data_IF_477009729996
#
_entry.id   IF_477009729996
#
_cell.length_a   1.000
_cell.length_b   1.000
_cell.length_c   1.000
_cell.angle_alpha   90.00
_cell.angle_beta   90.00
_cell.angle_gamma   90.00
#
_symmetry.space_group_name_H-M   'P 1'
#
loop_
_entity.id
_entity.type
_entity.pdbx_description
1 polymer ?
#
# COMPACT_ATOMS: atom_id res chain seq x y z
N UNK A 1 -17.46 3.36 -13.27
CA UNK A 1 -16.32 4.46 -12.38
C UNK A 1 -17.42 5.73 -12.30
N UNK A 2 -17.47 5.93 -11.10
CA UNK A 2 -18.06 7.31 -10.25
C UNK A 2 -16.45 8.26 -10.10
N UNK A 3 -16.82 9.46 -11.13
CA UNK A 3 -15.88 10.62 -10.98
C UNK A 3 -16.46 10.41 -9.16
N UNK A 4 -15.06 11.18 -8.38
CA UNK A 4 -14.80 11.47 -7.42
C UNK A 4 -15.28 12.64 -7.50
N UNK A 5 -16.59 13.39 -6.10
CA UNK A 5 -16.88 14.68 -6.55
C UNK A 5 -15.37 15.62 -5.90
N UNK A 6 -15.10 16.89 -6.81
CA UNK A 6 -14.09 17.64 -6.41
C UNK A 6 -14.90 18.54 -5.29
N UNK A 7 -14.08 18.26 -3.72
CA UNK A 7 -14.41 18.86 -2.59
C UNK A 7 -14.74 20.33 -2.97
N UNK A 8 -15.87 20.86 -3.10
CA UNK A 8 -15.64 22.13 -2.56
C UNK A 8 -15.82 22.41 -1.40
N UNK A 9 -14.09 22.89 -1.00
CA UNK A 9 -13.66 23.50 0.14
C UNK A 9 -14.34 24.77 0.39
N UNK A 10 -15.73 24.58 1.15
CA UNK A 10 -16.68 25.83 1.61
C UNK A 10 -16.06 26.07 2.79
N UNK A 11 -14.86 27.31 2.66
CA UNK A 11 -14.76 28.01 3.71
C UNK A 11 -15.38 28.77 4.44
N UNK A 12 -15.83 28.18 5.45
CA UNK A 12 -17.17 28.66 5.81
C UNK A 12 -17.04 28.33 7.50
N UNK A 13 -15.89 29.53 7.81
CA UNK A 13 -15.48 29.81 9.74
C UNK A 13 -16.40 31.20 9.35
N UNK A 14 -17.34 31.53 9.63
CA UNK A 14 -18.56 32.05 10.44
C UNK A 14 -18.99 31.60 11.53
N UNK A 15 -18.93 32.01 12.67
CA UNK A 15 -19.14 31.78 13.90
C UNK A 15 -20.94 32.05 13.99
N UNK A 16 -21.72 30.65 14.25
CA UNK A 16 -23.00 30.66 14.61
C UNK A 16 -23.09 29.64 16.07
N UNK A 17 -23.43 30.71 17.48
CA UNK A 17 -23.30 30.13 19.02
C UNK A 17 -24.45 28.96 19.04
N UNK A 18 -24.00 28.11 19.89
CA UNK A 18 -24.24 27.29 20.35
C UNK A 18 -24.97 27.29 21.57
N UNK A 19 -26.69 27.21 21.94
CA UNK A 19 -27.32 25.84 21.84
C UNK A 19 -28.48 26.65 21.85
N UNK A 20 -29.98 25.77 21.50
CA UNK A 20 -29.83 24.08 21.08
C UNK A 20 -31.37 23.90 20.93
N UNK A 21 -32.09 22.93 20.36
CA UNK A 21 -33.01 22.38 20.28
C UNK A 21 -33.53 20.84 21.00
N UNK A 22 -34.08 20.33 21.39
CA UNK A 22 -34.45 19.64 21.90
C UNK A 22 -35.87 18.95 21.60
N UNK A 23 -35.77 17.48 21.34
CA UNK A 23 -37.01 16.80 20.61
C UNK A 23 -38.46 17.17 20.86
N UNK A 24 -39.41 17.26 20.14
CA UNK A 24 -40.89 17.20 20.67
C UNK A 24 -40.64 15.55 20.84
N UNK A 25 -42.04 15.88 22.62
CA UNK A 25 -42.67 14.73 22.75
C UNK A 25 -44.26 15.12 22.91
N UNK A 26 -45.11 14.79 22.22
CA UNK A 26 -47.04 14.77 23.05
C UNK A 26 -47.05 14.52 23.76
N UNK A 27 -47.84 15.40 24.33
CA UNK A 27 -48.92 15.27 25.42
C UNK A 27 -49.88 16.19 24.77
N UNK A 28 -51.42 16.03 25.14
CA UNK A 28 -52.51 16.80 24.90
C UNK A 28 -52.56 17.90 26.35
N UNK A 29 -52.84 18.73 25.72
CA UNK A 29 -53.75 19.90 26.93
C UNK A 29 -54.72 20.51 26.77
N UNK A 30 -55.95 21.43 27.07
CA UNK A 30 -56.47 22.49 26.96
C UNK A 30 -56.09 23.83 27.04
N UNK A 31 -56.84 24.34 26.00
CA UNK A 31 -56.96 25.81 25.65
C UNK A 31 -56.81 26.78 27.05
N UNK A 32 -56.19 27.58 27.37
CA UNK A 32 -56.66 28.86 28.18
C UNK A 32 -55.90 29.93 27.34
N UNK A 33 -57.03 30.85 27.18
CA UNK A 33 -57.52 31.98 25.88
C UNK A 33 -56.54 32.88 27.28
N UNK A 34 -55.13 33.28 27.29
CA UNK A 34 -54.37 34.20 27.57
C UNK A 34 -54.24 35.63 26.72
N UNK A 35 -54.91 36.96 26.66
CA UNK A 35 -54.95 37.81 25.76
C UNK A 35 -53.81 38.21 25.25
N UNK A 36 -52.99 38.50 24.33
CA UNK A 36 -52.28 38.78 23.78
C UNK A 36 -52.13 40.36 23.80
N UNK A 37 -51.30 40.85 25.03
CA UNK A 37 -50.74 42.30 25.17
C UNK A 37 -49.99 42.11 24.28
N UNK A 38 -49.87 43.09 23.14
CA UNK A 38 -49.02 43.50 22.05
C UNK A 38 -47.29 44.21 22.55
N UNK A 39 -46.76 43.51 22.83
CA UNK A 39 -45.17 43.61 22.92
C UNK A 39 -45.09 44.30 21.85
N UNK A 40 -44.72 45.48 21.46
CA UNK A 40 -44.30 46.22 19.85
C UNK A 40 -42.73 45.77 20.36
N UNK A 41 -42.36 45.20 19.12
CA UNK A 41 -41.39 45.03 18.77
C UNK A 41 -40.10 46.28 19.21
N UNK A 42 -39.73 46.39 19.94
CA UNK A 42 -38.62 47.23 20.73
C UNK A 42 -37.62 47.27 19.31
N UNK A 43 -37.50 48.41 18.46
CA UNK A 43 -36.45 48.60 17.72
C UNK A 43 -35.05 48.47 18.08
N UNK A 44 -34.31 47.20 17.71
CA UNK A 44 -33.20 46.73 18.34
C UNK A 44 -31.89 48.45 18.45
N UNK A 45 -31.61 48.60 19.48
CA UNK A 45 -30.56 49.30 19.51
C UNK A 45 -29.44 48.74 18.94
N UNK A 46 -28.97 48.44 18.12
CA UNK A 46 -27.73 48.22 17.84
C UNK A 46 -26.13 49.25 17.90
N UNK A 47 -25.96 48.57 19.18
CA UNK A 47 -24.90 49.67 19.73
C UNK A 47 -24.02 49.88 19.08
N UNK A 48 -23.37 49.01 17.69
CA UNK A 48 -22.55 49.16 17.17
C UNK A 48 -22.46 49.42 15.65
N UNK A 49 -21.06 50.33 15.26
CA UNK A 49 -21.33 50.84 14.40
C UNK A 49 -20.80 50.07 12.91
N UNK A 50 -21.09 49.82 11.91
CA UNK A 50 -20.66 49.07 10.98
C UNK A 50 -19.32 49.28 10.43
N UNK A 51 -18.35 48.39 10.43
CA UNK A 51 -17.16 48.69 9.15
C UNK A 51 -17.24 49.20 8.38
N UNK A 52 -16.25 49.92 7.59
CA UNK A 52 -16.27 49.83 6.00
C UNK A 52 -15.91 48.45 5.42
N UNK A 53 -16.31 48.76 4.17
CA UNK A 53 -16.24 47.29 3.41
C UNK A 53 -15.05 46.89 2.69
N UNK A 54 -14.23 48.21 2.84
CA UNK A 54 -12.43 47.81 2.10
C UNK A 54 -11.47 47.18 3.75
N UNK A 55 -12.28 47.78 4.44
CA UNK A 55 -11.27 47.62 5.88
C UNK A 55 -11.64 45.81 6.32
N UNK A 56 -13.36 45.91 6.41
CA UNK A 56 -13.96 44.44 6.45
C UNK A 56 -13.34 43.65 5.44
N UNK A 57 -13.28 43.68 4.21
CA UNK A 57 -12.54 42.45 3.24
C UNK A 57 -11.00 42.30 3.79
N UNK A 58 -10.43 43.38 3.89
CA UNK A 58 -8.62 43.36 4.22
C UNK A 58 -8.67 42.36 5.57
N UNK A 59 -10.05 42.60 6.57
CA UNK A 59 -9.67 42.18 8.10
C UNK A 59 -9.52 40.45 7.85
N UNK A 60 -11.15 40.51 6.92
CA UNK A 60 -11.82 38.99 7.03
C UNK A 60 -10.54 37.90 6.31
N UNK A 61 -9.91 38.68 5.05
CA UNK A 61 -8.42 37.73 4.47
C UNK A 61 -7.38 37.51 5.89
N UNK A 62 -7.21 38.59 6.37
CA UNK A 62 -5.48 38.90 7.15
C UNK A 62 -6.20 37.33 8.02
N UNK A 63 -7.89 37.35 8.81
CA UNK A 63 -8.02 36.34 10.08
C UNK A 63 -7.85 35.56 9.38
N UNK A 64 -7.97 34.93 8.41
CA UNK A 64 -8.31 33.45 7.35
C UNK A 64 -7.01 32.81 7.43
N UNK A 65 -6.14 33.80 6.44
CA UNK A 65 -4.73 33.64 5.91
C UNK A 65 -3.79 32.73 7.76
N UNK A 66 -4.58 32.93 8.32
CA UNK A 66 -3.58 32.44 9.80
C UNK A 66 -3.55 30.33 9.75
N UNK A 67 -5.10 29.72 9.40
CA UNK A 67 -5.34 28.88 9.50
C UNK A 67 -4.77 28.57 7.92
N UNK A 68 -4.88 29.17 6.52
CA UNK A 68 -4.73 29.23 5.44
C UNK A 68 -3.33 28.36 5.45
N UNK A 69 -2.06 28.99 6.34
CA UNK A 69 -0.80 28.47 6.08
C UNK A 69 -0.97 26.76 6.63
N UNK A 70 -1.51 26.60 7.96
CA UNK A 70 -1.38 25.23 7.99
C UNK A 70 -1.49 23.88 7.25
N UNK A 71 -2.85 24.73 6.19
CA UNK A 71 -3.69 23.57 5.59
C UNK A 71 -3.23 23.45 4.05
N UNK A 72 -2.43 24.54 3.62
CA UNK A 72 -1.70 24.08 2.22
C UNK A 72 -0.43 23.54 2.40
N UNK A 73 0.37 23.30 3.58
CA UNK A 73 1.06 22.63 4.35
C UNK A 73 0.97 20.98 4.36
N UNK A 74 -0.22 21.06 5.36
CA UNK A 74 -0.97 19.65 5.75
C UNK A 74 -1.57 19.00 4.77
N UNK A 75 -2.52 19.62 4.15
CA UNK A 75 -3.09 19.31 3.21
C UNK A 75 -2.91 19.43 1.48
N UNK A 76 -2.18 20.41 1.23
CA UNK A 76 -2.25 20.56 0.36
C UNK A 76 -0.47 20.19 -0.48
N UNK A 77 0.71 19.91 0.67
CA UNK A 77 1.41 19.15 0.13
C UNK A 77 2.34 20.72 0.13
N UNK A 78 2.48 21.80 -0.27
CA UNK A 78 2.87 23.02 -0.60
C UNK A 78 3.79 23.10 0.71
N UNK A 79 5.57 22.94 0.30
CA UNK A 79 6.53 23.49 1.41
C UNK A 79 6.69 25.02 1.25
N UNK A 80 7.34 25.46 2.31
CA UNK A 80 7.50 26.83 2.89
C UNK A 80 8.44 27.40 1.48
N UNK A 81 9.28 26.50 0.93
CA UNK A 81 9.99 27.04 -0.36
C UNK A 81 9.25 27.50 -1.68
N UNK A 82 8.03 26.35 -1.51
CA UNK A 82 7.05 26.73 -3.19
C UNK A 82 6.05 27.78 -2.68
N UNK A 83 6.06 28.63 -1.50
CA UNK A 83 5.10 29.46 -1.00
C UNK A 83 4.77 30.13 -2.09
N UNK A 84 6.22 31.25 -2.73
CA UNK A 84 5.46 32.41 -3.53
C UNK A 84 4.76 31.50 -4.74
N UNK A 85 4.93 30.69 -5.20
CA UNK A 85 3.94 30.24 -6.41
C UNK A 85 2.47 29.96 -5.92
N UNK A 86 2.39 29.59 -4.75
CA UNK A 86 0.98 29.35 -3.90
C UNK A 86 0.65 30.72 -3.96
N UNK A 87 1.32 32.07 -3.45
CA UNK A 87 0.96 33.30 -3.28
C UNK A 87 0.57 33.71 -4.77
N UNK A 88 1.70 33.58 -5.59
CA UNK A 88 1.19 34.48 -7.09
C UNK A 88 -0.13 33.50 -7.55
N UNK A 89 -0.16 32.51 -7.19
CA UNK A 89 -1.53 31.76 -7.73
C UNK A 89 -2.69 32.28 -7.57
N UNK A 90 -2.93 32.93 -6.22
CA UNK A 90 -3.74 34.05 -5.11
C UNK A 90 -3.82 35.19 -5.63
N UNK A 91 -2.87 35.27 -6.31
CA UNK A 91 -2.97 36.98 -6.86
C UNK A 91 -3.02 37.16 -8.04
N UNK A 92 -3.18 36.04 -9.25
CA UNK A 92 -3.96 36.25 -10.27
C UNK A 92 -4.89 36.28 -10.63
N UNK A 93 -5.91 37.04 -11.50
CA UNK A 93 -7.69 36.41 -12.08
C UNK A 93 -7.37 35.17 -12.20
N UNK A 94 -8.93 34.77 -11.81
CA UNK A 94 -9.07 33.40 -11.91
C UNK A 94 -9.06 33.23 -13.38
N UNK A 95 -8.39 31.86 -13.97
CA UNK A 95 -8.22 31.73 -15.05
C UNK A 95 -8.40 29.86 -15.44
N UNK A 96 -9.58 29.36 -15.66
CA UNK A 96 -9.98 28.37 -15.59
C UNK A 96 -8.68 27.26 -16.76
N UNK A 97 -8.39 27.74 -17.99
CA UNK A 97 -7.83 27.29 -18.97
C UNK A 97 -6.19 26.79 -18.28
N UNK A 98 -5.45 28.11 -17.74
CA UNK A 98 -4.14 28.10 -16.86
C UNK A 98 -4.28 27.22 -15.75
N UNK A 99 -5.45 26.90 -14.87
CA UNK A 99 -5.63 26.19 -13.70
C UNK A 99 -5.36 24.71 -14.36
N UNK A 100 -6.06 24.23 -16.03
CA UNK A 100 -6.58 23.20 -16.42
C UNK A 100 -4.98 22.91 -17.24
N UNK A 101 -4.02 23.57 -17.35
CA UNK A 101 -2.61 23.71 -17.81
C UNK A 101 -1.84 23.08 -17.27
N UNK A 102 -1.91 23.69 -15.27
CA UNK A 102 -0.97 23.33 -14.52
C UNK A 102 -0.98 22.38 -13.72
N UNK A 103 -2.68 21.53 -14.02
CA UNK A 103 -2.86 20.38 -13.76
C UNK A 103 -2.16 19.02 -14.48
N UNK A 104 -2.02 19.68 -16.00
CA UNK A 104 -1.72 18.38 -16.40
C UNK A 104 -0.39 18.39 -16.43
N UNK A 105 0.49 19.85 -16.33
CA UNK A 105 1.70 19.48 -16.27
C UNK A 105 2.26 18.83 -15.16
N UNK A 106 1.59 19.39 -13.87
CA UNK A 106 2.13 18.72 -12.72
C UNK A 106 1.53 17.15 -12.65
N UNK A 107 0.73 16.63 -13.32
CA UNK A 107 0.42 15.24 -13.20
C UNK A 107 1.58 14.49 -14.42
N UNK A 108 1.91 14.81 -15.45
CA UNK A 108 2.73 14.40 -16.06
C UNK A 108 4.17 14.67 -14.90
N UNK A 109 4.53 15.13 -14.37
CA UNK A 109 5.61 15.30 -13.29
C UNK A 109 5.47 14.65 -12.35
N UNK A 110 3.92 14.16 -11.63
CA UNK A 110 4.16 13.14 -10.92
C UNK A 110 4.12 11.81 -11.03
N UNK A 111 3.66 11.71 -12.64
CA UNK A 111 3.93 10.07 -13.40
C UNK A 111 5.77 9.95 -13.85
N UNK A 112 6.18 10.92 -13.76
CA UNK A 112 7.63 11.12 -14.03
C UNK A 112 8.35 10.57 -12.86
N UNK A 113 8.33 11.34 -11.33
CA UNK A 113 8.64 10.95 -9.58
C UNK A 113 8.42 9.29 -9.82
N UNK A 114 7.12 9.22 -9.85
CA UNK A 114 6.48 7.61 -9.87
C UNK A 114 7.50 6.86 -10.50
N UNK A 115 7.80 7.24 -11.89
CA UNK A 115 8.65 6.36 -12.76
C UNK A 115 10.39 5.95 -11.78
N UNK A 116 10.59 7.26 -11.42
CA UNK A 116 12.17 7.41 -11.23
C UNK A 116 12.23 6.83 -9.59
N UNK A 117 11.50 7.10 -8.59
CA UNK A 117 11.02 6.16 -7.26
C UNK A 117 11.20 4.92 -7.16
N UNK A 118 10.05 4.24 -8.31
CA UNK A 118 9.13 3.32 -8.53
C UNK A 118 9.69 2.10 -9.60
N UNK A 119 9.37 2.68 -10.80
CA UNK A 119 9.34 2.10 -11.66
C UNK A 119 10.59 1.68 -12.33
N UNK A 120 11.75 2.53 -12.31
CA UNK A 120 13.19 1.98 -12.99
C UNK A 120 13.80 1.20 -12.22
N UNK A 121 13.58 1.14 -10.61
CA UNK A 121 14.31 0.32 -10.22
C UNK A 121 13.04 -1.03 -10.01
N UNK A 122 12.05 -1.18 -9.88
CA UNK A 122 11.39 -2.18 -9.97
C UNK A 122 11.74 -3.24 -11.26
N UNK A 123 11.55 -2.67 -12.58
CA UNK A 123 11.78 -2.96 -13.84
C UNK A 123 13.40 -3.63 -14.10
N UNK A 124 14.18 -2.82 -13.70
CA UNK A 124 15.45 -3.03 -13.87
C UNK A 124 15.63 -4.77 -12.58
N UNK A 125 15.40 -4.44 -11.51
CA UNK A 125 15.39 -4.98 -10.55
C UNK A 125 14.63 -7.13 -11.20
N UNK A 126 13.52 -6.52 -11.87
CA UNK A 126 13.28 -7.61 -12.23
C UNK A 126 13.72 -8.18 -14.11
N UNK A 127 14.78 -7.48 -14.41
CA UNK A 127 15.40 -7.87 -15.86
C UNK A 127 16.64 -8.00 -14.88
N UNK A 128 17.54 -7.86 -14.23
CA UNK A 128 18.89 -8.25 -14.02
C UNK A 128 18.98 -8.53 -12.18
N UNK A 129 18.35 -8.77 -11.70
CA UNK A 129 18.08 -9.15 -10.36
C UNK A 129 18.48 -7.93 -9.08
N UNK A 130 19.02 -6.77 -9.91
CA UNK A 130 19.48 -5.20 -9.45
C UNK A 130 18.97 -3.97 -9.80
N UNK A 131 18.44 -3.41 -8.70
CA UNK A 131 17.65 -2.23 -8.50
C UNK A 131 18.58 -0.76 -9.34
N UNK A 132 19.35 -1.39 -9.23
CA UNK A 132 20.59 -0.05 -9.98
C UNK A 132 21.27 -0.28 -11.03
N UNK A 133 20.45 -1.58 -12.13
CA UNK A 133 21.19 -1.54 -13.43
C UNK A 133 20.71 -1.13 -14.76
N UNK A 134 21.21 -0.26 -15.36
CA UNK A 134 20.74 0.22 -16.73
C UNK A 134 20.43 -0.43 -17.73
N UNK A 135 19.40 -2.05 -17.33
CA UNK A 135 18.83 -2.40 -18.30
C UNK A 135 17.43 -1.29 -18.97
N UNK A 136 16.92 -0.69 -17.93
CA UNK A 136 15.48 -0.04 -18.37
C UNK A 136 16.41 1.48 -18.55
N UNK A 137 16.99 2.07 -20.23
CA UNK A 137 17.32 3.00 -20.37
C UNK A 137 16.04 3.97 -20.39
N UNK A 138 16.47 4.79 -19.15
CA UNK A 138 14.76 5.97 -19.11
C UNK A 138 14.91 7.10 -20.23
N UNK A 139 15.60 7.49 -20.72
CA UNK A 139 15.11 8.25 -21.91
C UNK A 139 14.38 7.46 -23.34
N UNK A 140 14.73 6.05 -23.49
CA UNK A 140 14.18 5.37 -24.05
C UNK A 140 12.70 5.15 -23.79
N UNK A 141 12.65 4.94 -22.56
CA UNK A 141 11.27 4.53 -21.90
C UNK A 141 10.36 5.75 -21.88
N UNK A 142 11.51 6.61 -21.49
CA UNK A 142 10.28 8.32 -21.60
C UNK A 142 10.05 9.03 -22.70
N UNK A 143 10.95 8.54 -24.14
CA UNK A 143 10.42 8.65 -25.46
C UNK A 143 9.05 7.72 -25.75
N UNK A 144 9.08 6.45 -25.62
CA UNK A 144 7.88 5.66 -25.57
C UNK A 144 6.78 5.58 -25.27
N UNK A 145 6.92 6.72 -23.82
CA UNK A 145 5.19 6.63 -23.06
C UNK A 145 5.19 8.26 -24.31
N UNK A 146 6.09 9.22 -24.12
CA UNK A 146 5.82 10.64 -25.12
C UNK A 146 4.89 10.06 -26.29
N UNK A 147 5.83 9.06 -27.39
CA UNK A 147 5.20 9.09 -28.76
C UNK A 147 4.45 8.45 -28.71
N UNK A 148 3.78 7.57 -27.87
CA UNK A 148 2.92 6.45 -27.48
C UNK A 148 1.69 7.53 -26.59
N UNK A 149 1.93 7.74 -26.55
CA UNK A 149 0.41 9.37 -25.56
C UNK A 149 0.03 10.08 -26.88
N UNK A 150 1.10 10.47 -27.62
CA UNK A 150 0.84 11.30 -28.66
C UNK A 150 0.20 10.37 -30.24
N UNK A 151 0.65 9.64 -29.64
CA UNK A 151 -0.19 8.40 -31.77
C UNK A 151 1.29 8.41 -32.62
N UNK A 152 2.61 8.96 -31.79
CA UNK A 152 3.20 9.17 -32.86
C UNK A 152 4.63 7.83 -33.11
N UNK A 153 4.51 6.70 -32.13
CA UNK A 153 4.87 5.77 -31.74
C UNK A 153 5.34 4.93 -33.11
N UNK A 154 6.57 4.39 -33.44
CA UNK A 154 6.52 4.10 -34.92
C UNK A 154 6.55 2.16 -34.65
N UNK A 155 6.45 2.25 -33.56
CA UNK A 155 5.98 0.79 -32.45
C UNK A 155 4.73 0.41 -32.46
N UNK A 156 4.21 -0.66 -32.95
CA UNK A 156 2.94 -1.15 -32.57
C UNK A 156 2.93 -1.52 -30.98
N UNK A 157 1.34 -1.46 -30.39
CA UNK A 157 0.74 -1.94 -29.13
C UNK A 157 1.43 -3.05 -28.79
N UNK A 158 0.61 -4.23 -29.93
CA UNK A 158 0.87 -5.74 -29.82
C UNK A 158 2.16 -5.94 -30.04
N UNK A 159 3.28 -5.16 -30.79
CA UNK A 159 4.47 -5.16 -30.82
C UNK A 159 5.27 -5.09 -29.81
N UNK A 160 4.82 -3.85 -29.44
CA UNK A 160 5.57 -3.38 -27.63
C UNK A 160 4.98 -4.28 -26.64
N UNK A 161 3.80 -4.86 -26.46
CA UNK A 161 3.16 -5.90 -25.86
C UNK A 161 4.15 -7.15 -25.84
N UNK A 162 4.50 -7.57 -27.02
CA UNK A 162 4.97 -8.94 -27.73
C UNK A 162 6.30 -8.95 -26.97
N UNK A 163 6.82 -7.69 -27.17
CA UNK A 163 8.86 -7.92 -26.75
C UNK A 163 8.63 -7.66 -25.12
N UNK A 164 7.88 -7.04 -24.70
CA UNK A 164 7.64 -6.65 -22.89
C UNK A 164 7.69 -8.61 -22.29
N UNK A 165 6.76 -9.17 -23.26
CA UNK A 165 6.02 -10.79 -22.30
C UNK A 165 7.46 -11.32 -23.17
N UNK A 166 7.85 -11.45 -23.63
CA UNK A 166 8.88 -12.11 -24.03
C UNK A 166 9.97 -12.06 -23.18
N UNK A 167 10.91 -10.74 -22.46
CA UNK A 167 11.58 -10.16 -21.58
C UNK A 167 11.10 -10.96 -20.21
N UNK A 168 9.82 -10.49 -19.97
CA UNK A 168 9.29 -11.15 -18.58
C UNK A 168 9.61 -13.06 -18.62
N UNK A 169 8.79 -13.23 -19.71
CA UNK A 169 9.05 -14.99 -19.63
C UNK A 169 10.49 -15.20 -19.96
N UNK A 170 11.61 -14.86 -20.34
CA UNK A 170 12.73 -14.96 -19.91
C UNK A 170 13.29 -15.17 -18.60
N UNK A 171 13.18 -13.98 -17.63
CA UNK A 171 13.13 -13.85 -16.38
C UNK A 171 12.69 -14.45 -15.63
N UNK A 172 11.65 -15.04 -16.26
CA UNK A 172 11.11 -16.01 -15.32
C UNK A 172 11.55 -17.33 -15.44
N UNK A 173 12.03 -17.86 -16.45
CA UNK A 173 13.05 -19.05 -16.65
C UNK A 173 14.33 -18.77 -15.84
N UNK A 174 14.65 -17.92 -16.05
CA UNK A 174 16.08 -17.40 -15.41
C UNK A 174 15.76 -17.78 -13.58
N UNK A 175 14.45 -17.11 -13.19
CA UNK A 175 14.67 -16.81 -12.01
C UNK A 175 14.13 -18.48 -11.35
N UNK A 176 13.65 -19.44 -11.91
CA UNK A 176 12.95 -20.47 -11.69
C UNK A 176 14.34 -21.51 -11.64
N UNK A 177 15.35 -21.39 -13.20
CA UNK A 177 16.40 -22.31 -13.21
C UNK A 177 17.68 -22.06 -12.32
N UNK A 178 17.62 -20.64 -11.68
CA UNK A 178 18.26 -20.42 -10.45
C UNK A 178 17.42 -20.72 -9.25
N UNK A 179 16.32 -21.01 -9.18
CA UNK A 179 15.63 -22.21 -7.51
C UNK A 179 15.55 -23.51 -7.60
N UNK A 180 15.73 -24.34 -8.90
CA UNK A 180 16.11 -25.12 -9.15
C UNK A 180 17.65 -26.10 -9.05
N UNK A 181 18.60 -25.05 -9.94
CA UNK A 181 20.06 -25.37 -9.68
C UNK A 181 20.13 -24.90 -7.58
N UNK A 182 19.70 -23.83 -6.69
CA UNK A 182 20.03 -24.01 -5.71
C UNK A 182 19.77 -25.04 -5.23
N UNK A 183 18.67 -25.83 -5.38
CA UNK A 183 17.98 -26.92 -4.60
C UNK A 183 19.15 -27.81 -4.91
N UNK A 184 18.94 -28.63 -6.15
CA UNK A 184 20.53 -29.26 -6.84
C UNK A 184 21.80 -29.08 -5.83
N UNK A 185 22.11 -27.98 -5.78
CA UNK A 185 23.14 -27.76 -4.89
C UNK A 185 23.34 -28.07 -3.41
N UNK A 186 22.21 -27.28 -2.68
CA UNK A 186 21.43 -27.84 -1.58
C UNK A 186 21.72 -29.13 -1.17
N UNK A 187 21.48 -30.12 -2.03
CA UNK A 187 20.64 -31.50 -1.97
C UNK A 187 22.31 -32.49 -1.49
N UNK A 188 23.51 -31.47 -1.75
CA UNK A 188 24.50 -32.20 -2.25
C UNK A 188 25.44 -31.69 -0.39
N UNK A 189 24.59 -30.80 0.51
CA UNK A 189 25.15 -30.00 1.53
C UNK A 189 25.43 -31.30 2.33
N UNK A 190 25.90 -31.19 3.71
CA UNK A 190 25.82 -32.10 4.58
C UNK A 190 25.02 -31.68 5.93
N UNK A 191 24.14 -33.39 5.78
CA UNK A 191 23.24 -33.25 6.98
C UNK A 191 21.72 -32.85 5.81
N UNK A 192 22.00 -32.34 5.12
CA UNK A 192 20.54 -32.12 4.15
C UNK A 192 20.01 -33.65 3.31
N UNK A 193 18.86 -33.88 3.55
CA UNK A 193 18.38 -35.26 3.38
C UNK A 193 17.00 -34.67 2.24
N UNK A 194 16.76 -35.78 0.75
CA UNK A 194 15.73 -34.95 -0.05
C UNK A 194 14.83 -36.44 -0.28
N UNK A 195 13.60 -36.09 0.43
CA UNK A 195 12.65 -37.02 -0.42
C UNK A 195 12.36 -37.15 -1.67
N UNK A 196 11.60 -38.26 -2.68
CA UNK A 196 11.28 -38.13 -3.78
C UNK A 196 10.10 -37.80 -4.48
N UNK A 197 9.43 -36.77 -3.94
CA UNK A 197 9.06 -35.86 -4.22
C UNK A 197 10.02 -34.24 -4.32
N UNK A 198 11.27 -33.95 -4.02
CA UNK A 198 12.00 -32.51 -4.25
C UNK A 198 12.07 -32.34 -2.99
N UNK A 199 10.82 -32.40 -1.83
CA UNK A 199 11.80 -32.02 -0.52
C UNK A 199 12.59 -32.07 0.23
N UNK A 200 13.61 -31.19 0.23
CA UNK A 200 14.93 -31.54 0.95
C UNK A 200 14.53 -30.72 2.32
N UNK A 201 15.21 -31.32 3.43
CA UNK A 201 15.43 -31.27 4.83
C UNK A 201 16.77 -31.15 5.52
N UNK A 202 16.67 -30.25 6.40
CA UNK A 202 18.17 -31.00 7.27
C UNK A 202 17.49 -30.61 8.72
N UNK A 203 18.09 -31.92 9.53
CA UNK A 203 17.54 -31.51 11.48
C UNK A 203 18.65 -30.68 11.83
N UNK A 204 18.67 -29.84 12.76
CA UNK A 204 18.77 -28.86 13.53
C UNK A 204 18.96 -29.53 15.03
N UNK A 205 17.61 -29.99 15.30
CA UNK A 205 17.76 -30.37 16.36
C UNK A 205 16.58 -31.49 16.21
N UNK A 206 16.56 -32.73 17.16
CA UNK A 206 15.96 -33.84 17.33
C UNK A 206 14.90 -33.52 18.26
N UNK A 207 13.85 -33.62 18.04
CA UNK A 207 12.56 -33.61 19.43
C UNK A 207 12.53 -35.21 19.74
N UNK A 208 11.42 -35.48 20.25
CA UNK A 208 11.61 -36.36 21.45
C UNK A 208 10.18 -36.92 21.48
N UNK A 209 9.03 -36.17 21.43
CA UNK A 209 7.63 -35.75 21.76
C UNK A 209 6.73 -36.77 20.87
N UNK A 210 5.70 -36.59 20.25
CA UNK A 210 4.81 -37.54 19.70
C UNK A 210 5.24 -36.42 18.57
N UNK A 211 4.84 -37.30 17.04
CA UNK A 211 4.93 -36.54 15.51
C UNK A 211 3.27 -36.41 15.65
N UNK A 212 2.47 -35.30 14.99
CA UNK A 212 1.44 -34.82 14.97
C UNK A 212 1.22 -36.05 13.45
N UNK A 213 -0.64 -36.35 13.55
CA UNK A 213 -1.38 -36.70 12.74
C UNK A 213 -1.59 -35.36 11.64
N UNK A 214 -2.28 -35.25 10.61
CA UNK A 214 -2.85 -34.57 9.69
C UNK A 214 -4.11 -33.75 10.53
N UNK A 215 -4.78 -34.38 11.36
CA UNK A 215 -6.29 -34.02 12.45
C UNK A 215 -5.53 -33.11 13.17
N UNK A 216 -4.27 -33.06 14.13
CA UNK A 216 -3.58 -32.37 14.87
C UNK A 216 -3.79 -30.57 14.63
N UNK A 217 -2.99 -30.24 15.69
CA UNK A 217 -2.94 -28.96 15.47
C UNK A 217 -1.53 -28.35 16.34
N UNK A 218 -0.77 -28.62 15.29
CA UNK A 218 0.54 -28.41 15.56
C UNK A 218 1.18 -26.84 15.98
N UNK A 219 1.46 -26.29 17.24
CA UNK A 219 2.10 -25.18 17.30
C UNK A 219 3.43 -25.04 16.93
N UNK A 220 4.04 -24.00 16.23
CA UNK A 220 5.55 -23.46 15.80
C UNK A 220 5.72 -22.33 16.17
N UNK A 221 7.37 -22.19 16.32
CA UNK A 221 8.03 -21.08 15.53
C UNK A 221 8.50 -21.16 14.08
N UNK A 222 8.63 -20.22 13.71
CA UNK A 222 8.94 -20.29 12.41
C UNK A 222 9.77 -19.35 11.48
N UNK A 223 10.44 -18.90 10.79
CA UNK A 223 10.65 -18.14 9.87
C UNK A 223 10.93 -18.39 8.08
N UNK A 224 10.65 -17.61 7.26
CA UNK A 224 10.60 -18.17 6.09
C UNK A 224 11.41 -17.12 5.07
N UNK A 225 12.11 -17.49 4.21
CA UNK A 225 12.69 -17.10 3.48
C UNK A 225 12.89 -17.53 2.12
N UNK A 226 13.21 -16.39 0.98
CA UNK A 226 13.91 -16.75 -0.12
C UNK A 226 15.37 -16.99 -0.45
N UNK A 227 15.54 -17.80 -1.37
CA UNK A 227 17.23 -18.23 -1.88
C UNK A 227 18.29 -16.90 -1.44
N UNK A 228 17.53 -15.47 -2.13
CA UNK A 228 18.00 -14.67 -1.75
C UNK A 228 18.63 -14.08 0.14
N UNK A 229 18.16 -14.54 1.09
CA UNK A 229 17.70 -14.06 2.39
C UNK A 229 16.87 -13.09 2.92
N UNK A 230 15.65 -13.20 1.33
CA UNK A 230 14.28 -12.02 1.96
C UNK A 230 13.32 -12.83 2.63
N UNK A 231 13.52 -12.15 3.95
CA UNK A 231 12.37 -12.96 5.01
C UNK A 231 11.13 -12.26 4.37
N UNK A 232 10.00 -13.06 4.11
CA UNK A 232 8.13 -13.00 3.99
C UNK A 232 8.03 -13.22 4.33
N UNK A 233 8.30 -14.71 5.76
CA UNK A 233 6.97 -14.39 6.92
C UNK A 233 8.18 -15.13 8.21
N UNK A 234 7.93 -14.57 9.58
CA UNK A 234 8.32 -14.80 10.55
C UNK A 234 7.41 -14.81 11.99
N UNK A 235 7.27 -15.81 12.78
CA UNK A 235 6.69 -15.97 13.93
C UNK A 235 7.81 -14.73 15.20
N UNK A 236 8.63 -15.00 14.86
CA UNK A 236 9.87 -14.43 16.10
C UNK A 236 9.56 -12.72 15.89
N UNK A 237 9.78 -12.17 14.50
CA UNK A 237 9.62 -11.10 14.59
C UNK A 237 8.08 -10.72 14.89
N UNK A 238 6.75 -11.27 15.14
CA UNK A 238 5.81 -11.31 15.46
C UNK A 238 5.98 -11.10 17.02
N UNK A 239 7.03 -11.70 17.44
CA UNK A 239 6.98 -12.36 19.02
C UNK A 239 5.89 -13.54 19.54
N UNK A 240 5.00 -14.08 18.51
CA UNK A 240 4.53 -15.01 19.02
C UNK A 240 4.00 -16.05 18.33
N UNK A 241 4.35 -17.26 18.68
CA UNK A 241 4.04 -18.53 18.14
C UNK A 241 2.68 -19.09 16.98
N UNK A 242 2.89 -19.55 16.21
CA UNK A 242 1.52 -19.91 15.16
C UNK A 242 1.13 -21.29 15.32
N UNK A 243 0.10 -21.55 15.28
CA UNK A 243 -0.72 -22.70 15.16
C UNK A 243 -1.48 -23.21 13.78
N UNK A 244 -1.40 -24.51 13.33
CA UNK A 244 -1.57 -25.08 11.98
C UNK A 244 -2.22 -26.20 12.16
N UNK A 245 -2.78 -27.17 11.46
CA UNK A 245 -3.20 -28.11 10.94
C UNK A 245 -2.25 -28.52 9.64
N UNK A 246 -1.58 -29.86 9.58
CA UNK A 246 -0.73 -30.17 8.24
C UNK A 246 -1.78 -29.84 7.09
N UNK A 247 -3.12 -30.16 7.19
CA UNK A 247 -3.95 -30.00 6.33
C UNK A 247 -4.70 -28.45 5.53
N UNK A 248 -3.51 -27.16 6.28
CA UNK A 248 -4.22 -25.83 6.06
C UNK A 248 -2.67 -25.07 5.44
N UNK A 249 -1.98 -26.10 5.32
CA UNK A 249 -0.51 -25.21 4.78
C UNK A 249 -0.07 -25.36 3.17
N UNK A 250 0.72 -25.29 3.21
CA UNK A 250 1.75 -26.32 1.81
C UNK A 250 1.97 -26.83 1.66
N UNK A 251 2.15 -27.82 0.72
CA UNK A 251 2.73 -29.09 0.86
C UNK A 251 4.02 -29.60 1.57
N UNK A 252 4.17 -29.24 1.31
CA UNK A 252 6.21 -28.90 1.91
C UNK A 252 6.10 -29.17 3.46
N UNK A 253 5.71 -28.30 4.23
CA UNK A 253 4.72 -27.91 5.30
C UNK A 253 3.87 -29.46 5.75
N UNK A 254 2.86 -30.04 4.64
CA UNK A 254 2.12 -30.54 5.36
C UNK A 254 2.89 -32.22 5.48
N UNK A 255 3.58 -32.45 4.59
CA UNK A 255 4.37 -33.72 4.78
C UNK A 255 5.96 -33.48 5.69
N UNK A 256 6.22 -32.11 6.23
CA UNK A 256 7.41 -31.99 7.43
C UNK A 256 6.44 -32.19 8.71
N UNK A 257 5.48 -31.70 8.53
CA UNK A 257 5.16 -31.41 10.34
C UNK A 257 4.16 -33.12 10.95
N UNK A 258 3.70 -33.65 9.94
CA UNK A 258 3.78 -35.46 9.99
C UNK A 258 4.88 -36.02 10.37
N UNK A 259 6.32 -35.50 9.91
CA UNK A 259 7.42 -36.62 10.17
C UNK A 259 8.46 -36.13 11.70
N UNK A 260 8.10 -34.56 11.82
CA UNK A 260 9.26 -33.71 12.99
C UNK A 260 8.30 -34.48 14.54
N UNK A 261 9.26 -35.11 14.92
CA UNK A 261 8.72 -34.58 16.28
C UNK A 261 8.65 -33.71 17.12
N UNK A 262 7.91 -33.66 17.72
CA UNK A 262 8.04 -32.36 19.22
C UNK A 262 9.41 -31.86 19.99
N UNK A 263 9.37 -30.63 19.94
CA UNK A 263 10.57 -30.32 20.08
C UNK A 263 11.54 -30.24 19.16
N UNK A 264 11.14 -30.81 17.65
CA UNK A 264 12.15 -30.53 16.85
C UNK A 264 12.76 -29.53 16.46
N UNK A 265 13.98 -29.28 15.93
CA UNK A 265 13.87 -27.72 14.81
C UNK A 265 14.45 -28.17 13.37
N UNK A 266 13.79 -28.39 12.55
CA UNK A 266 14.32 -28.53 10.88
C UNK A 266 14.40 -27.27 10.41
N UNK A 267 15.57 -27.20 9.22
CA UNK A 267 15.67 -26.41 7.68
C UNK A 267 14.74 -27.36 7.08
N UNK A 268 13.90 -26.44 6.46
CA UNK A 268 13.24 -26.92 5.05
C UNK A 268 13.78 -26.63 3.75
N UNK A 269 13.66 -26.83 2.81
CA UNK A 269 14.16 -26.25 1.58
C UNK A 269 13.22 -26.76 0.57
N UNK A 270 11.92 -25.76 0.48
CA UNK A 270 11.14 -26.79 -0.69
C UNK A 270 10.58 -26.12 -1.61
N UNK A 271 10.75 -26.62 -2.71
CA UNK A 271 10.34 -26.60 -4.23
C UNK A 271 9.16 -25.83 -4.40
N UNK A 272 9.19 -25.16 -5.69
CA UNK A 272 7.88 -24.33 -5.98
C UNK A 272 6.29 -25.09 -5.91
N UNK A 273 6.83 -26.32 -6.38
CA UNK A 273 5.32 -26.88 -6.94
C UNK A 273 4.79 -27.78 -5.77
N UNK A 274 5.36 -27.64 -4.37
CA UNK A 274 5.15 -27.70 -3.14
C UNK A 274 5.02 -26.88 -2.37
N UNK A 275 5.14 -25.77 -2.49
CA UNK A 275 4.79 -24.08 -2.16
C UNK A 275 3.73 -23.38 -2.75
N UNK A 276 3.57 -22.36 -3.41
CA UNK A 276 3.17 -21.39 -4.19
C UNK A 276 2.52 -21.52 -5.54
N UNK A 277 3.90 -22.66 -6.02
CA UNK A 277 3.58 -22.89 -7.58
C UNK A 277 4.09 -22.03 -8.91
N UNK A 278 4.06 -21.86 -9.47
CA UNK A 278 4.66 -21.06 -10.61
C UNK A 278 3.70 -19.47 -11.00
N UNK A 279 2.62 -19.53 -10.06
CA UNK A 279 2.19 -17.98 -9.85
C UNK A 279 2.73 -17.40 -8.42
N UNK A 280 3.10 -17.89 -7.68
CA UNK A 280 3.63 -17.25 -6.47
C UNK A 280 2.27 -16.71 -5.43
N UNK A 281 2.63 -15.53 -4.63
CA UNK A 281 1.46 -14.73 -4.51
C UNK A 281 2.13 -13.23 -4.03
N UNK A 282 1.15 -12.42 -3.44
CA UNK A 282 1.86 -11.09 -3.43
C UNK A 282 2.99 -10.67 -2.95
N UNK A 283 3.83 -12.09 -1.73
CA UNK A 283 4.98 -11.31 -1.24
C UNK A 283 6.62 -12.68 -1.54
N UNK A 284 5.63 -13.54 -2.23
CA UNK A 284 6.73 -14.73 -2.82
C UNK A 284 6.16 -14.99 -4.41
N UNK A 285 7.65 -14.71 -5.28
CA UNK A 285 7.81 -14.91 -6.93
C UNK A 285 7.43 -15.97 -6.84
N UNK A 286 6.76 -16.48 -8.01
CA UNK A 286 6.73 -17.63 -9.31
C UNK A 286 7.56 -18.36 -8.94
N UNK A 287 7.73 -19.70 -9.25
CA UNK A 287 8.58 -21.00 -9.30
C UNK A 287 10.05 -20.19 -7.89
N UNK A 288 9.13 -19.55 -6.63
CA UNK A 288 10.35 -19.59 -5.90
C UNK A 288 11.02 -20.89 -5.00
N UNK A 289 12.15 -21.16 -4.67
CA UNK A 289 12.50 -22.38 -3.71
C UNK A 289 11.95 -21.81 -1.92
N UNK A 290 11.05 -21.92 -1.34
CA UNK A 290 11.17 -21.41 -0.18
C UNK A 290 12.09 -22.37 1.03
N UNK A 291 12.85 -21.28 1.51
CA UNK A 291 13.62 -22.17 2.84
C UNK A 291 13.07 -21.39 4.43
N UNK A 292 12.79 -22.65 5.29
CA UNK A 292 12.01 -22.44 6.35
C UNK A 292 13.24 -23.15 7.44
N UNK A 293 13.31 -22.08 8.53
CA UNK A 293 13.68 -22.81 9.90
C UNK A 293 12.08 -23.21 10.62
N UNK A 294 11.78 -23.87 10.98
CA UNK A 294 10.92 -24.22 11.77
C UNK A 294 11.45 -24.60 13.08
N UNK A 295 10.48 -24.53 14.28
CA UNK A 295 10.53 -25.52 15.54
C UNK A 295 9.25 -25.85 15.65
N UNK A 296 9.09 -27.36 15.98
CA UNK A 296 7.82 -27.50 16.78
C UNK A 296 7.91 -27.29 18.13
N UNK A 297 6.81 -26.81 18.82
CA UNK A 297 6.81 -26.36 20.23
C UNK A 297 6.06 -27.06 20.68
N UNK A 298 4.65 -27.53 20.30
CA UNK A 298 3.38 -28.68 20.78
C UNK A 298 2.61 -29.00 19.54
N UNK A 299 2.44 -30.18 19.88
CA UNK A 299 0.76 -30.92 19.41
C UNK A 299 0.15 -31.30 20.27
N UNK A 300 -0.73 -31.11 19.33
CA UNK A 300 -2.19 -31.29 19.99
C UNK A 300 -3.20 -32.03 19.52
#
# INVERSE_FOLDING_TARGET
>A
MKIKTLAIVALALLCTGTVSAQKKKNSKKAEAVVKAETLTPATPVISVQPVPADSFSYAVGVAQSTGLKTYIKNSLGVEDAYMGDFLRGLQEPYNEEHINKYKAYAAGLEIARQNEEIVYKAMNKQATGSETSDYLIKDLYNKGLVEGLQGTATLKEDSAVAIAERQFKYQQEVYKNLNLQWLEENSKKEGVNTFPNGLQYKILTKGAGVVATDTNTVEVNYEGQLIDGTVFDSSYKRGKSASFKPTQVIKGWSQALTMMPEGSVWELYIPYDLAYGERGNQNIPGYSTLIFKVEIIKVK
#
